data_IF_857779653256
#
_entry.id   IF_857779653256
#
_cell.length_a   1.000
_cell.length_b   1.000
_cell.length_c   1.000
_cell.angle_alpha   90.00
_cell.angle_beta   90.00
_cell.angle_gamma   90.00
#
_symmetry.space_group_name_H-M   'P 1'
#
loop_
_entity.id
_entity.type
_entity.pdbx_description
1 polymer ?
#
# COMPACT_ATOMS: atom_id res chain seq x y z
N UNK A 1 6.24 15.81 -2.24
CA UNK A 1 5.62 16.78 -3.01
C UNK A 1 4.04 15.78 -2.84
N UNK A 2 3.07 16.08 -1.83
CA UNK A 2 2.25 14.64 -1.82
C UNK A 2 1.19 15.65 -2.56
N UNK A 3 0.95 15.87 -4.18
CA UNK A 3 0.48 16.42 -4.96
C UNK A 3 -0.84 16.31 -5.71
N UNK A 4 -1.95 15.17 -5.42
CA UNK A 4 -2.44 14.46 -6.09
C UNK A 4 -4.08 14.69 -5.58
N UNK A 5 -4.04 14.69 -4.04
CA UNK A 5 -5.97 15.20 -3.44
C UNK A 5 -5.51 15.44 -2.01
N UNK A 6 -6.46 16.61 -2.15
CA UNK A 6 -6.91 17.71 -0.97
C UNK A 6 -8.07 16.82 -0.28
N UNK A 7 -8.00 16.73 1.27
CA UNK A 7 -9.22 15.43 1.58
C UNK A 7 -9.75 16.65 2.53
N UNK A 8 -10.16 16.90 2.50
CA UNK A 8 -11.75 17.83 3.44
C UNK A 8 -11.87 17.49 4.49
N UNK A 9 -11.71 16.21 4.94
CA UNK A 9 -12.67 15.70 6.39
C UNK A 9 -10.82 14.86 6.58
N UNK A 10 -10.79 14.50 8.48
CA UNK A 10 -9.60 13.82 8.36
C UNK A 10 -9.92 12.73 8.56
N UNK A 11 -11.35 11.86 8.50
CA UNK A 11 -11.80 10.67 8.13
C UNK A 11 -10.86 9.88 6.73
N UNK A 12 -11.13 11.09 5.65
CA UNK A 12 -11.03 11.29 4.43
C UNK A 12 -9.80 10.92 4.21
N UNK A 13 -8.77 11.68 4.82
CA UNK A 13 -7.23 11.78 4.73
C UNK A 13 -7.04 10.14 5.57
N UNK A 14 -7.72 9.48 6.84
CA UNK A 14 -7.08 8.53 7.86
C UNK A 14 -7.19 7.14 6.61
N UNK A 15 -8.72 7.24 5.98
CA UNK A 15 -8.84 6.12 5.11
C UNK A 15 -8.07 6.00 3.68
N UNK A 16 -7.68 7.41 3.66
CA UNK A 16 -6.91 7.14 1.97
C UNK A 16 -5.54 6.69 2.22
N UNK A 17 -4.72 7.08 3.94
CA UNK A 17 -3.75 6.31 4.60
C UNK A 17 -3.65 4.46 4.71
N UNK A 18 -5.17 4.06 5.39
CA UNK A 18 -5.30 3.24 5.04
C UNK A 18 -5.51 2.05 4.20
N UNK A 19 -6.29 2.89 2.98
CA UNK A 19 -6.16 1.97 2.22
C UNK A 19 -4.75 2.01 1.17
N UNK A 20 -3.83 3.03 1.45
CA UNK A 20 -2.41 3.20 0.67
C UNK A 20 -1.35 1.83 1.67
N UNK A 21 -1.42 2.09 2.98
CA UNK A 21 -1.13 0.69 3.29
C UNK A 21 -1.29 -0.88 3.15
N UNK A 22 -2.78 -0.67 2.90
CA UNK A 22 -3.15 -2.01 2.68
C UNK A 22 -2.66 -2.19 1.69
N UNK A 23 -3.09 -1.23 0.38
CA UNK A 23 -2.22 -1.60 -0.82
C UNK A 23 -0.52 -2.01 -0.82
N UNK A 24 0.20 -0.74 -0.43
CA UNK A 24 1.78 -1.75 0.09
C UNK A 24 1.73 -2.55 0.40
N UNK A 25 1.11 -3.41 0.98
CA UNK A 25 1.28 -4.20 2.07
C UNK A 25 1.28 -5.94 1.13
N UNK A 26 -0.18 -5.95 0.47
CA UNK A 26 -0.65 -6.51 0.21
C UNK A 26 -1.20 -6.88 -1.54
N UNK A 27 -0.37 -6.12 -2.11
CA UNK A 27 -1.21 -5.44 -3.70
C UNK A 27 -0.39 -4.85 -4.45
N UNK A 28 0.52 -3.99 -3.74
CA UNK A 28 2.20 -3.71 -4.48
C UNK A 28 2.86 -4.43 -4.64
N UNK A 29 3.14 -4.74 -6.22
CA UNK A 29 3.61 -5.74 -7.36
C UNK A 29 5.32 -5.40 -7.05
N UNK A 30 6.49 -5.76 -6.93
CA UNK A 30 7.26 -5.18 -6.64
C UNK A 30 8.56 -6.59 -7.56
N UNK A 31 9.30 -5.72 -8.66
CA UNK A 31 10.28 -6.60 -9.24
C UNK A 31 11.12 -7.17 -8.70
N UNK A 32 11.57 -6.89 -7.57
CA UNK A 32 12.92 -7.29 -7.05
C UNK A 32 12.17 -8.70 -6.03
N UNK A 33 11.28 -8.53 -5.79
CA UNK A 33 10.23 -9.71 -5.34
C UNK A 33 9.43 -10.61 -6.08
N UNK A 34 10.20 -10.40 -7.72
CA UNK A 34 9.37 -11.31 -9.00
C UNK A 34 8.11 -11.25 -8.68
N UNK A 35 7.91 -9.94 -8.93
CA UNK A 35 6.67 -9.75 -8.66
C UNK A 35 5.36 -9.56 -8.01
N UNK A 36 5.99 -10.22 -6.96
CA UNK A 36 5.24 -10.52 -5.47
C UNK A 36 4.68 -9.23 -4.70
N UNK A 37 3.90 -9.24 -4.00
CA UNK A 37 3.26 -8.50 -2.81
C UNK A 37 4.23 -8.48 -1.80
N UNK A 38 4.26 -7.55 -0.54
CA UNK A 38 5.51 -8.05 0.26
C UNK A 38 4.71 -8.67 1.36
N UNK A 39 3.74 -9.21 1.36
CA UNK A 39 3.06 -10.26 2.07
C UNK A 39 3.19 -11.68 2.07
N UNK A 40 2.90 -11.62 0.50
CA UNK A 40 2.91 -12.66 -0.38
C UNK A 40 4.55 -13.53 -0.66
N UNK A 41 5.40 -12.26 -0.75
CA UNK A 41 6.96 -12.94 -0.24
C UNK A 41 7.39 -13.28 1.14
N UNK A 42 6.86 -12.78 2.17
CA UNK A 42 6.62 -13.46 3.66
C UNK A 42 6.59 -14.99 4.07
N UNK A 43 5.13 -15.26 3.30
CA UNK A 43 4.64 -15.89 2.92
C UNK A 43 5.34 -17.10 2.18
N UNK A 44 5.44 -17.04 1.23
CA UNK A 44 6.38 -18.01 0.74
C UNK A 44 8.20 -18.25 1.05
N UNK A 45 8.17 -16.97 1.83
CA UNK A 45 9.82 -17.55 2.62
C UNK A 45 9.50 -17.97 4.01
N UNK A 46 8.52 -18.45 4.34
CA UNK A 46 8.20 -19.02 5.88
C UNK A 46 8.14 -20.72 4.79
#
# INVERSE_FOLDING_TARGET
MYYLNTYITFEELKKAIDDYIRFYNNERLQAKLNGLSPMEYRTKAA
#
